data_IF_571022114529
#
_entry.id   IF_571022114529
#
_cell.length_a   1.000
_cell.length_b   1.000
_cell.length_c   1.000
_cell.angle_alpha   90.00
_cell.angle_beta   90.00
_cell.angle_gamma   90.00
#
_symmetry.space_group_name_H-M   'P 1'
#
loop_
_entity.id
_entity.type
_entity.pdbx_description
1 polymer ?
#
# COMPACT_ATOMS: atom_id res chain seq x y z
N UNK A 1 -17.37 28.40 -6.06
CA UNK A 1 -17.50 26.71 -6.51
C UNK A 1 -16.44 25.83 -5.48
N UNK A 2 -17.43 24.61 -4.80
CA UNK A 2 -16.70 23.96 -4.07
C UNK A 2 -15.32 23.42 -4.23
N UNK A 3 -14.13 23.82 -3.76
CA UNK A 3 -13.17 22.46 -3.83
C UNK A 3 -13.14 21.25 -3.41
N UNK A 4 -13.98 20.70 -4.07
CA UNK A 4 -14.31 19.08 -3.66
C UNK A 4 -12.90 18.97 -3.56
N UNK A 5 -12.36 18.42 -2.53
CA UNK A 5 -10.39 17.87 -2.47
C UNK A 5 -10.92 16.53 -2.93
N UNK A 6 -10.51 15.68 -3.92
CA UNK A 6 -10.83 14.05 -3.96
C UNK A 6 -9.37 13.56 -3.48
N UNK A 7 -9.63 13.04 -2.03
CA UNK A 7 -9.13 11.97 -1.70
C UNK A 7 -8.30 10.52 -2.50
N UNK A 8 -7.38 10.45 -2.52
CA UNK A 8 -6.21 9.58 -3.18
C UNK A 8 -5.98 8.15 -2.22
N UNK A 9 -6.13 6.86 -2.25
CA UNK A 9 -5.78 6.18 -1.21
C UNK A 9 -5.31 4.97 -2.40
N UNK A 10 -3.68 4.97 -2.21
CA UNK A 10 -3.69 3.17 -2.66
C UNK A 10 -3.51 2.17 -1.22
N UNK A 11 -3.97 0.91 -2.39
CA UNK A 11 -4.26 0.05 -1.33
C UNK A 11 -2.88 -1.41 -1.89
N UNK A 12 -1.70 -1.12 -1.32
CA UNK A 12 -0.28 -2.29 -1.99
C UNK A 12 -1.06 -3.38 -1.44
N UNK A 13 -1.40 -3.47 -0.03
CA UNK A 13 -1.30 -4.52 0.62
C UNK A 13 -2.75 -5.22 -0.16
N UNK A 14 -3.71 -5.48 -0.90
CA UNK A 14 -4.67 -6.13 -1.50
C UNK A 14 -3.84 -6.44 -2.85
N UNK A 15 -3.21 -5.55 -3.74
CA UNK A 15 -2.81 -5.95 -4.78
C UNK A 15 -1.46 -6.95 -4.66
N UNK A 16 -1.00 -6.65 -3.58
CA UNK A 16 0.27 -7.66 -2.82
C UNK A 16 -0.27 -9.26 -2.57
N UNK A 17 -1.54 -9.38 -1.78
CA UNK A 17 -2.29 -10.37 -1.68
C UNK A 17 -2.56 -11.84 -2.95
N UNK A 18 -2.58 -11.13 -3.62
CA UNK A 18 -3.23 -11.52 -4.59
C UNK A 18 -1.75 -12.60 -5.50
N UNK A 19 -0.81 -12.36 -5.46
CA UNK A 19 0.38 -12.49 -5.84
C UNK A 19 1.34 -13.71 -4.85
N UNK A 20 0.58 -14.70 -5.78
CA UNK A 20 1.21 -16.38 -5.11
C UNK A 20 2.48 -16.59 -5.34
N UNK A 21 3.27 -15.68 -5.88
CA UNK A 21 4.54 -15.69 -5.79
C UNK A 21 5.16 -14.91 -4.66
N UNK A 22 6.12 -15.41 -3.66
CA UNK A 22 7.22 -14.86 -2.55
C UNK A 22 8.00 -13.89 -3.15
N UNK A 23 7.33 -12.36 -2.95
CA UNK A 23 7.89 -11.23 -3.18
C UNK A 23 8.69 -10.91 -2.37
N UNK A 24 10.16 -10.84 -2.71
CA UNK A 24 11.35 -10.46 -1.48
C UNK A 24 11.12 -9.25 -0.64
N UNK A 25 11.38 -9.48 0.72
CA UNK A 25 10.77 -7.88 1.24
C UNK A 25 11.77 -6.80 0.98
N UNK A 26 12.69 -7.21 0.49
CA UNK A 26 14.14 -5.91 -0.16
C UNK A 26 12.79 -4.84 -0.88
N UNK A 27 12.40 -5.95 -2.17
CA UNK A 27 11.52 -5.63 -3.53
C UNK A 27 10.00 -4.58 -2.84
N UNK A 28 9.28 -5.61 -1.66
CA UNK A 28 8.46 -4.81 -0.96
C UNK A 28 8.55 -3.39 -0.50
N UNK A 29 9.79 -3.17 0.41
CA UNK A 29 10.48 -1.93 1.16
C UNK A 29 10.19 -0.86 -0.23
N UNK A 30 11.45 -1.20 -1.59
CA UNK A 30 11.35 -0.60 -2.26
C UNK A 30 10.52 0.19 -2.77
N UNK A 31 9.54 -0.57 -3.07
CA UNK A 31 8.56 -0.46 -4.02
C UNK A 31 7.22 0.72 -3.23
N UNK A 32 7.16 -0.19 -1.79
CA UNK A 32 6.17 1.46 -1.05
C UNK A 32 7.19 2.23 -0.76
N UNK A 33 8.64 2.73 -0.73
CA UNK A 33 9.43 3.60 -0.55
C UNK A 33 9.22 4.59 -1.88
N UNK A 34 8.79 4.06 -2.92
CA UNK A 34 8.42 4.27 -4.58
C UNK A 34 7.02 5.57 -4.31
N UNK A 35 6.14 4.63 -3.28
CA UNK A 35 4.51 5.36 -3.44
C UNK A 35 4.54 6.72 -2.57
N UNK A 36 5.52 6.77 -1.23
CA UNK A 36 5.50 7.40 -0.27
C UNK A 36 5.91 8.69 -1.31
N UNK A 37 6.44 9.07 -2.17
CA UNK A 37 7.42 9.93 -3.02
C UNK A 37 6.06 10.44 -4.06
N UNK A 38 5.02 9.88 -4.06
CA UNK A 38 4.04 9.88 -4.84
C UNK A 38 3.07 11.15 -4.72
N UNK A 39 2.82 11.01 -3.43
CA UNK A 39 2.41 12.20 -2.71
C UNK A 39 0.48 11.97 -2.83
N UNK A 40 0.15 10.33 -2.37
CA UNK A 40 -0.80 9.69 -1.94
C UNK A 40 -1.12 10.49 -0.52
N UNK A 41 -2.86 11.00 -0.26
CA UNK A 41 -3.24 11.09 1.11
C UNK A 41 -3.45 9.84 1.89
N UNK A 42 -3.14 8.97 1.62
CA UNK A 42 -3.09 7.22 2.20
C UNK A 42 -2.38 6.31 1.48
N UNK A 43 -2.07 5.42 2.39
CA UNK A 43 -1.32 4.10 1.79
C UNK A 43 -1.63 3.26 2.70
N UNK A 44 -2.21 1.88 2.34
CA UNK A 44 -2.53 0.48 2.91
C UNK A 44 -1.92 -0.77 2.59
N UNK A 45 -0.09 -0.33 3.07
CA UNK A 45 0.72 -1.41 3.03
C UNK A 45 0.70 -2.71 3.74
N UNK A 46 0.01 -2.96 4.58
CA UNK A 46 0.02 -3.91 5.40
C UNK A 46 -1.31 -4.33 6.65
N UNK A 47 -1.43 -5.49 6.39
CA UNK A 47 -2.56 -5.62 8.15
C UNK A 47 -1.57 -6.38 9.27
N UNK A 48 -1.96 -6.05 10.09
CA UNK A 48 -1.10 -6.85 11.38
C UNK A 48 -2.09 -7.31 11.85
N UNK A 49 -1.99 -8.91 11.10
CA UNK A 49 -3.00 -9.88 11.84
C UNK A 49 -2.06 -10.63 13.13
N UNK A 50 -2.58 -10.97 14.51
CA UNK A 50 -2.43 -11.94 15.12
C UNK A 50 -1.59 -13.16 14.89
N UNK A 51 -0.48 -13.63 15.33
CA UNK A 51 -0.43 -15.26 15.07
C UNK A 51 -1.32 -16.06 14.85
N UNK A 52 -2.71 -16.01 15.56
CA UNK A 52 -3.95 -16.82 15.66
C UNK A 52 -4.75 -16.85 14.33
N UNK A 53 -4.82 -15.94 13.92
CA UNK A 53 -5.33 -15.40 12.32
C UNK A 53 -4.92 -16.29 11.54
#
# INVERSE_FOLDING_TARGET
>A
MKNDHVKVIECPRDAMQGIKKFIPTEKKVQYIQSLLRVGFDTIDFGSFVSPKA
#
